data_IF_992359866391
#
_entry.id   IF_992359866391
#
_cell.length_a   1.000
_cell.length_b   1.000
_cell.length_c   1.000
_cell.angle_alpha   90.00
_cell.angle_beta   90.00
_cell.angle_gamma   90.00
#
_symmetry.space_group_name_H-M   'P 1'
#
loop_
_entity.id
_entity.type
_entity.pdbx_description
1 polymer ?
#
# COMPACT_ATOMS: atom_id res chain seq x y z
N UNK A 1 9.20 -14.49 10.03
CA UNK A 1 9.94 -13.60 10.05
C UNK A 1 8.27 -13.01 10.20
N UNK A 2 8.33 -12.18 11.20
CA UNK A 2 7.05 -11.75 11.47
C UNK A 2 6.76 -10.17 11.11
N UNK A 3 5.80 -9.79 10.38
CA UNK A 3 5.93 -8.42 9.45
C UNK A 3 4.42 -7.37 10.17
N UNK A 4 4.71 -6.63 10.50
CA UNK A 4 3.11 -6.00 11.39
C UNK A 4 3.49 -4.42 10.17
N UNK A 5 2.42 -4.36 9.59
CA UNK A 5 2.09 -3.05 8.82
C UNK A 5 1.20 -1.97 10.02
N UNK A 6 1.63 -1.20 9.85
CA UNK A 6 1.24 -0.04 10.59
C UNK A 6 0.72 1.40 9.44
N UNK A 7 -0.52 1.69 9.35
CA UNK A 7 -1.09 2.40 8.23
C UNK A 7 -0.39 4.11 9.16
N UNK A 8 0.18 4.89 8.46
CA UNK A 8 0.90 6.32 8.92
C UNK A 8 -0.50 7.08 8.29
N UNK A 9 -0.41 7.13 7.24
CA UNK A 9 -1.21 7.69 6.25
C UNK A 9 -1.70 7.76 4.52
N UNK A 10 -2.97 8.39 4.34
CA UNK A 10 -3.33 7.93 3.36
C UNK A 10 -3.75 8.92 2.28
N UNK A 11 -3.65 9.82 0.80
CA UNK A 11 -3.72 10.59 0.39
C UNK A 11 -4.67 10.42 -1.34
N UNK A 12 -5.59 10.80 -1.21
CA UNK A 12 -6.31 10.86 -2.82
C UNK A 12 -5.82 11.32 -3.65
N UNK A 13 -4.78 10.66 -4.41
CA UNK A 13 -3.96 10.91 -6.04
C UNK A 13 -4.91 11.69 -6.79
N UNK A 14 -6.20 10.89 -7.68
CA UNK A 14 -6.82 11.15 -8.42
C UNK A 14 -7.95 10.95 -8.03
N UNK A 15 -8.87 11.42 -8.47
CA UNK A 15 -10.88 10.73 -8.48
C UNK A 15 -11.09 11.04 -9.99
N UNK A 16 -11.85 9.64 -10.88
CA UNK A 16 -12.83 10.31 -11.82
C UNK A 16 -13.74 9.70 -11.56
N UNK A 17 -15.10 9.75 -12.41
CA UNK A 17 -16.04 8.93 -12.36
C UNK A 17 -16.49 7.80 -11.61
N UNK A 18 -15.66 8.44 -9.72
CA UNK A 18 -16.34 7.60 -8.73
C UNK A 18 -15.04 6.13 -8.70
N UNK A 19 -14.01 6.32 -9.35
CA UNK A 19 -12.77 5.45 -9.37
C UNK A 19 -11.82 6.46 -8.58
N UNK A 20 -11.42 6.30 -7.21
CA UNK A 20 -10.27 6.58 -6.73
C UNK A 20 -8.97 6.08 -6.62
N UNK A 21 -8.18 6.85 -7.03
CA UNK A 21 -6.67 6.42 -6.92
C UNK A 21 -6.37 6.79 -5.36
N UNK A 22 -5.51 6.25 -4.89
CA UNK A 22 -5.02 6.40 -3.37
C UNK A 22 -3.36 5.82 -3.13
N UNK A 23 -2.72 7.01 -2.54
CA UNK A 23 -1.43 6.58 -2.10
C UNK A 23 -1.35 6.47 -0.59
N UNK A 24 -1.53 5.12 -0.22
CA UNK A 24 -1.71 4.95 1.05
C UNK A 24 0.00 4.79 1.70
N UNK A 25 0.87 5.41 2.99
CA UNK A 25 1.94 4.84 3.65
C UNK A 25 1.70 4.12 4.72
N UNK A 26 2.39 2.75 4.77
CA UNK A 26 2.53 1.84 5.98
C UNK A 26 3.99 1.88 6.56
N UNK A 27 3.99 2.08 7.93
CA UNK A 27 5.76 1.39 8.20
C UNK A 27 5.08 0.41 8.73
N UNK A 28 5.94 -1.05 7.55
CA UNK A 28 6.49 -2.09 8.10
C UNK A 28 7.25 -2.69 9.23
N UNK A 29 7.08 -2.87 10.28
CA UNK A 29 8.18 -3.16 11.12
C UNK A 29 8.64 -5.10 10.46
N UNK A 30 9.89 -5.37 10.13
CA UNK A 30 10.25 -6.49 9.42
C UNK A 30 10.99 -7.56 10.64
N UNK A 31 10.60 -8.11 11.66
CA UNK A 31 11.68 -9.25 12.45
C UNK A 31 12.24 -10.28 12.07
N UNK A 32 13.59 -10.56 12.06
CA UNK A 32 13.84 -11.84 12.09
C UNK A 32 15.15 -12.55 13.07
N UNK A 33 14.98 -13.39 13.20
CA UNK A 33 15.79 -14.27 14.21
C UNK A 33 17.31 -13.83 14.32
N UNK A 34 17.61 -13.38 12.98
CA UNK A 34 19.19 -12.80 13.48
C UNK A 34 19.33 -11.41 13.65
N UNK A 35 17.89 -10.34 13.33
CA UNK A 35 17.54 -8.97 13.91
C UNK A 35 15.87 -8.86 14.48
N UNK A 36 16.10 -8.88 15.86
CA UNK A 36 14.88 -9.60 16.57
C UNK A 36 14.38 -8.14 16.97
N UNK A 37 15.18 -7.16 17.00
CA UNK A 37 14.86 -5.62 17.06
C UNK A 37 13.87 -5.11 16.07
N UNK A 38 14.26 -5.83 14.93
CA UNK A 38 13.41 -5.59 13.54
C UNK A 38 13.79 -4.79 13.12
N UNK A 39 13.84 -4.17 11.70
CA UNK A 39 14.26 -3.02 11.02
C UNK A 39 12.42 -2.44 10.31
N UNK A 40 12.86 -0.78 10.74
CA UNK A 40 11.31 -0.09 10.47
C UNK A 40 11.48 0.39 8.66
N UNK A 41 10.80 0.02 8.01
CA UNK A 41 10.36 -0.02 6.28
C UNK A 41 9.42 1.44 6.51
N UNK A 42 9.48 2.41 5.86
CA UNK A 42 8.15 2.71 4.89
C UNK A 42 7.92 2.59 3.73
N UNK A 43 6.31 1.81 3.38
CA UNK A 43 6.11 1.69 2.40
C UNK A 43 4.90 2.42 1.26
N UNK A 44 5.12 2.47 0.53
CA UNK A 44 4.05 2.66 -0.46
C UNK A 44 3.17 2.28 -1.62
N UNK A 45 2.08 2.33 -1.13
CA UNK A 45 0.74 1.15 -2.20
C UNK A 45 -0.15 2.53 -2.82
N UNK A 46 -0.25 2.43 -4.11
CA UNK A 46 -1.10 2.84 -5.27
C UNK A 46 -2.61 1.77 -4.59
N UNK A 47 -3.48 2.59 -4.30
CA UNK A 47 -4.90 1.64 -4.03
C UNK A 47 -5.83 2.34 -4.68
N UNK A 48 -6.50 1.49 -5.77
CA UNK A 48 -7.86 2.05 -6.93
C UNK A 48 -8.92 1.88 -5.47
N UNK A 49 -9.98 2.47 -5.74
CA UNK A 49 -11.26 2.55 -4.79
C UNK A 49 -12.86 2.98 -6.14
N UNK A 50 -13.05 1.67 -5.99
CA UNK A 50 -14.38 1.86 -7.01
C UNK A 50 -15.58 2.75 -6.10
N UNK A 51 -16.51 3.22 -5.62
CA UNK A 51 -17.11 3.82 -4.91
C UNK A 51 -18.72 3.24 -6.07
N UNK A 52 -18.41 3.05 -7.29
CA UNK A 52 -19.63 3.00 -7.87
C UNK A 52 -20.10 0.81 -7.93
N UNK A 53 -18.68 0.31 -7.33
CA UNK A 53 -18.70 -1.19 -6.92
C UNK A 53 -19.20 -1.24 -5.45
N UNK A 54 -19.75 0.03 -4.90
CA UNK A 54 -19.60 -0.14 -3.47
C UNK A 54 -18.66 -0.07 -2.78
N UNK A 55 -17.49 1.18 -2.73
CA UNK A 55 -16.28 1.37 -2.45
C UNK A 55 -15.52 -0.05 -1.88
N UNK A 56 -15.49 -0.94 -3.31
CA UNK A 56 -14.35 -1.86 -3.50
C UNK A 56 -13.26 -1.39 -3.81
N UNK A 57 -11.78 -2.19 -3.32
CA UNK A 57 -10.72 -1.65 -3.52
C UNK A 57 -10.59 -3.04 -5.04
N UNK A 58 -10.23 -2.56 -5.92
CA UNK A 58 -9.98 -3.08 -7.50
C UNK A 58 -8.95 -3.51 -7.65
N UNK A 59 -8.11 -2.69 -7.78
CA UNK A 59 -6.18 -2.77 -7.29
C UNK A 59 -5.59 -2.24 -6.02
N UNK A 60 -5.00 -3.26 -5.72
CA UNK A 60 -3.79 -2.22 -5.37
C UNK A 60 -1.93 -2.99 -6.06
N UNK A 61 -1.54 -1.70 -5.90
CA UNK A 61 0.15 -2.21 -6.67
C UNK A 61 0.84 -1.76 -5.35
N UNK A 62 2.22 -2.27 -5.57
CA UNK A 62 3.51 -1.33 -5.14
C UNK A 62 3.67 -0.22 -5.54
N UNK A 63 4.05 1.17 -5.14
CA UNK A 63 4.69 2.22 -6.16
C UNK A 63 6.34 1.60 -6.98
N UNK A 64 6.60 0.49 -6.28
CA UNK A 64 7.99 -0.50 -6.36
C UNK A 64 7.63 -1.48 -7.35
N UNK A 65 6.13 -2.10 -8.00
CA UNK A 65 5.97 -2.90 -8.55
C UNK A 65 5.72 -2.70 -9.79
N UNK A 66 6.43 -2.06 -10.60
CA UNK A 66 6.06 -1.57 -11.80
C UNK A 66 7.37 -3.22 -12.45
N UNK A 67 6.81 -4.21 -12.35
CA UNK A 67 7.25 -5.40 -13.01
C UNK A 67 7.09 -5.05 -14.42
N UNK A 68 8.47 -5.02 -15.06
CA UNK A 68 7.84 -4.81 -17.00
C UNK A 68 7.09 -5.67 -17.48
N UNK A 69 6.16 -5.41 -17.96
CA UNK A 69 5.23 -5.96 -18.75
C UNK A 69 5.96 -6.53 -19.82
N UNK A 70 6.66 -7.86 -20.29
CA UNK A 70 7.16 -8.43 -21.25
C UNK A 70 6.15 -8.50 -22.64
#
# INVERSE_FOLDING_TARGET
MDVEGHPIISAVTSEHGGVYQISAFLNVNSTSAQNPQGGLTTVTYAVTVDRNAGWKITEVGGLDSTLPRK
#
